data_IF_840087796145
#
_entry.id   IF_840087796145
#
_cell.length_a   1.000
_cell.length_b   1.000
_cell.length_c   1.000
_cell.angle_alpha   90.00
_cell.angle_beta   90.00
_cell.angle_gamma   90.00
#
_symmetry.space_group_name_H-M   'P 1'
#
loop_
_entity.id
_entity.type
_entity.pdbx_description
1 polymer ?
#
# COMPACT_ATOMS: atom_id res chain seq x y z
N UNK A 1 40.49 13.60 17.10
CA UNK A 1 40.14 14.34 18.23
C UNK A 1 38.57 14.87 17.73
N UNK A 2 37.47 13.98 17.84
CA UNK A 2 36.34 14.95 17.72
C UNK A 2 34.95 14.18 18.64
N UNK A 3 35.53 13.80 19.85
CA UNK A 3 34.68 13.00 20.24
C UNK A 3 33.33 14.14 21.41
N UNK A 4 33.28 15.35 21.35
CA UNK A 4 32.76 16.35 22.02
C UNK A 4 31.36 16.79 21.27
N UNK A 5 31.90 17.08 19.62
CA UNK A 5 30.65 17.58 18.78
C UNK A 5 29.69 16.05 18.76
N UNK A 6 30.08 15.04 18.78
CA UNK A 6 29.24 14.00 18.83
C UNK A 6 28.57 14.05 20.09
N UNK A 7 28.93 14.33 21.32
CA UNK A 7 28.30 14.16 22.40
C UNK A 7 27.28 14.97 22.82
N UNK A 8 27.62 16.36 22.06
CA UNK A 8 26.90 17.37 22.55
C UNK A 8 25.23 16.99 21.15
N UNK A 9 25.88 16.32 19.60
CA UNK A 9 24.73 16.10 19.04
C UNK A 9 23.46 14.52 19.72
N UNK A 10 24.61 14.11 20.51
CA UNK A 10 23.80 13.03 21.13
C UNK A 10 22.71 13.29 22.45
N UNK A 11 23.70 14.03 23.09
CA UNK A 11 22.48 14.77 23.88
C UNK A 11 21.69 15.72 23.46
N UNK A 12 21.39 16.44 22.14
CA UNK A 12 20.67 17.20 21.91
C UNK A 12 19.57 16.02 21.14
N UNK A 13 19.89 14.51 20.66
CA UNK A 13 19.14 13.77 19.84
C UNK A 13 18.22 12.74 21.14
N UNK A 14 18.62 12.86 22.61
CA UNK A 14 18.22 12.38 23.48
C UNK A 14 16.88 13.25 24.30
N UNK A 15 17.68 14.64 24.37
CA UNK A 15 16.54 15.59 24.60
C UNK A 15 15.45 15.51 23.83
N UNK A 16 15.55 16.12 22.83
CA UNK A 16 14.43 16.10 21.30
C UNK A 16 13.37 14.58 21.48
N UNK A 17 14.23 13.45 21.58
CA UNK A 17 13.38 12.46 21.76
C UNK A 17 12.60 12.17 22.71
N UNK A 18 13.15 12.87 24.09
CA UNK A 18 12.77 12.66 25.24
C UNK A 18 11.39 13.83 25.19
N UNK A 19 11.69 15.19 24.61
CA UNK A 19 10.75 16.41 24.24
C UNK A 19 9.45 15.49 23.17
N UNK A 20 9.58 14.80 22.14
CA UNK A 20 9.27 14.37 21.42
C UNK A 20 8.02 13.03 22.47
N UNK A 21 8.72 12.48 23.11
CA UNK A 21 8.14 10.86 23.83
C UNK A 21 7.05 11.50 24.88
N UNK A 22 7.42 13.55 25.57
CA UNK A 22 6.43 14.12 26.39
C UNK A 22 5.43 14.51 25.67
N UNK A 23 5.62 15.05 24.98
CA UNK A 23 4.25 15.51 23.99
C UNK A 23 3.24 14.97 23.46
N UNK A 24 3.96 13.55 22.80
CA UNK A 24 2.97 12.86 22.67
C UNK A 24 2.17 11.76 23.64
N UNK A 25 2.90 11.50 24.73
CA UNK A 25 2.30 11.17 26.26
C UNK A 25 1.35 12.16 26.50
N UNK A 26 1.16 13.24 26.83
CA UNK A 26 0.41 14.04 26.92
C UNK A 26 -1.20 14.09 26.12
N UNK A 27 -1.47 13.90 25.24
CA UNK A 27 -2.82 13.40 24.22
C UNK A 27 -3.60 12.42 24.76
N UNK A 28 -3.63 12.22 26.23
CA UNK A 28 -4.80 11.44 26.46
C UNK A 28 -6.18 12.31 26.54
N UNK A 29 -7.01 12.05 25.71
CA UNK A 29 -8.14 12.23 25.29
C UNK A 29 -9.05 11.63 26.69
N UNK A 30 -10.26 12.25 26.58
CA UNK A 30 -11.04 11.80 28.01
C UNK A 30 -11.88 10.91 27.70
N UNK A 31 -11.79 10.83 26.44
CA UNK A 31 -13.02 9.87 25.58
C UNK A 31 -12.58 8.21 26.06
N UNK A 32 -13.80 7.30 25.91
CA UNK A 32 -13.84 6.17 25.96
C UNK A 32 -13.53 5.73 24.96
N UNK A 33 -12.17 5.53 24.49
CA UNK A 33 -11.73 4.72 23.30
C UNK A 33 -11.68 3.13 23.83
N UNK A 34 -11.40 2.44 22.77
CA UNK A 34 -11.14 1.12 22.91
C UNK A 34 -10.09 0.91 23.44
N UNK A 35 -9.82 -0.63 24.60
CA UNK A 35 -8.24 -1.43 24.59
C UNK A 35 -7.41 -1.36 23.58
N UNK A 36 -6.33 -0.55 24.06
CA UNK A 36 -4.95 -0.97 23.15
C UNK A 36 -4.18 -0.18 23.35
N UNK A 37 -2.75 -0.44 22.81
CA UNK A 37 -1.63 1.00 22.71
C UNK A 37 -1.56 1.11 21.33
N UNK A 38 -0.95 2.69 21.51
CA UNK A 38 -0.62 3.26 20.32
C UNK A 38 0.88 3.16 20.04
N UNK A 39 1.93 2.33 20.74
CA UNK A 39 3.45 1.58 20.64
C UNK A 39 4.26 3.48 20.69
N UNK A 40 5.50 3.30 19.96
CA UNK A 40 6.01 4.61 20.06
C UNK A 40 5.98 5.74 19.75
N UNK A 41 6.45 6.98 19.59
CA UNK A 41 6.00 8.19 19.46
C UNK A 41 5.93 8.26 17.85
N UNK A 42 5.31 8.71 16.67
CA UNK A 42 5.31 8.74 15.63
C UNK A 42 5.10 7.22 14.59
N UNK A 43 5.96 6.15 15.04
CA UNK A 43 5.81 5.08 14.14
C UNK A 43 5.13 3.78 14.58
N UNK A 44 4.25 4.42 15.60
CA UNK A 44 3.31 3.37 16.57
C UNK A 44 3.56 1.91 16.60
N UNK A 45 3.41 1.00 16.33
CA UNK A 45 3.33 -0.48 16.51
C UNK A 45 3.70 -0.93 14.88
N UNK A 46 4.14 0.41 13.84
CA UNK A 46 4.40 -0.35 12.34
C UNK A 46 5.22 -1.30 12.06
N UNK A 47 5.90 -1.11 13.24
CA UNK A 47 7.73 -2.31 13.32
C UNK A 47 7.35 -3.29 13.93
N UNK A 48 6.16 -3.66 14.98
CA UNK A 48 5.88 -4.92 15.46
C UNK A 48 4.98 -5.59 14.27
N UNK A 49 3.61 -4.77 13.97
CA UNK A 49 3.54 -5.43 12.44
C UNK A 49 4.27 -5.75 11.52
N UNK A 50 5.30 -4.75 10.87
CA UNK A 50 6.08 -5.40 9.81
C UNK A 50 6.89 -6.96 10.36
N UNK A 51 7.17 -6.77 11.57
CA UNK A 51 8.33 -8.12 12.10
C UNK A 51 7.31 -9.43 12.69
N UNK A 52 5.88 -9.03 12.64
CA UNK A 52 5.02 -10.13 13.04
C UNK A 52 4.99 -11.22 12.32
N UNK A 53 5.51 -11.09 10.86
CA UNK A 53 6.26 -12.03 9.62
C UNK A 53 4.15 -12.38 8.87
N UNK A 54 3.27 -11.92 9.76
CA UNK A 54 1.94 -11.86 8.70
C UNK A 54 0.93 -10.90 9.86
N UNK A 55 0.23 -10.37 9.27
CA UNK A 55 -1.22 -9.44 9.90
C UNK A 55 -1.71 -9.87 10.28
N UNK A 56 -1.94 -11.47 10.53
CA UNK A 56 -3.04 -12.15 11.12
C UNK A 56 -2.46 -12.53 12.06
N UNK A 57 -0.99 -12.50 11.92
CA UNK A 57 -0.45 -12.94 13.71
C UNK A 57 -0.14 -11.92 14.91
N UNK A 58 -0.43 -10.43 14.26
CA UNK A 58 -0.25 -9.25 14.85
C UNK A 58 -1.84 -8.97 15.58
N UNK A 59 -2.85 -9.44 14.37
CA UNK A 59 -3.76 -9.35 14.75
C UNK A 59 -4.36 -9.98 15.92
N UNK A 60 -4.24 -11.48 15.90
CA UNK A 60 -4.32 -12.44 16.72
C UNK A 60 -4.28 -11.98 18.13
N UNK A 61 -2.62 -11.70 18.32
CA UNK A 61 -1.90 -11.13 19.50
C UNK A 61 -2.34 -9.94 20.06
N UNK A 62 -2.94 -9.28 19.43
CA UNK A 62 -3.92 -7.92 20.14
C UNK A 62 -4.99 -8.16 20.54
N UNK A 63 -5.56 -9.01 19.44
CA UNK A 63 -7.43 -9.35 20.01
C UNK A 63 -7.49 -10.50 21.27
N UNK A 64 -6.24 -11.37 21.65
CA UNK A 64 -5.78 -11.94 22.73
C UNK A 64 -5.62 -11.25 24.07
N UNK A 65 -4.80 -10.13 23.76
CA UNK A 65 -4.08 -9.35 24.94
C UNK A 65 -4.95 -8.22 25.16
N UNK A 66 -6.12 -7.26 24.29
CA UNK A 66 -6.58 -5.94 24.83
C UNK A 66 -8.29 -6.55 24.56
N UNK A 67 -8.86 -7.21 23.47
CA UNK A 67 -10.06 -7.34 23.38
C UNK A 67 -10.41 -8.49 21.65
N UNK A 68 -11.15 -9.27 22.25
CA UNK A 68 -11.47 -9.91 20.84
C UNK A 68 -12.35 -9.52 19.83
N UNK A 69 -12.79 -8.48 20.07
CA UNK A 69 -14.10 -7.69 18.87
C UNK A 69 -13.45 -6.36 18.55
N UNK A 70 -12.20 -5.56 19.48
CA UNK A 70 -12.09 -4.62 18.65
C UNK A 70 -10.65 -3.85 19.71
N UNK A 71 -9.81 -3.17 19.01
CA UNK A 71 -8.55 -2.78 19.87
C UNK A 71 -8.28 -0.97 19.46
N UNK A 72 -7.18 -0.57 19.73
CA UNK A 72 -6.86 0.56 19.14
C UNK A 72 -5.47 0.16 18.94
N UNK A 73 -4.77 0.50 17.83
CA UNK A 73 -3.32 0.81 17.87
C UNK A 73 -3.33 2.08 17.08
N UNK A 74 -1.95 2.49 16.62
CA UNK A 74 -1.38 3.24 15.65
C UNK A 74 -0.50 2.28 14.59
N UNK A 75 -1.01 2.72 13.46
CA UNK A 75 0.40 1.86 12.52
C UNK A 75 0.43 3.10 11.06
N UNK A 76 1.32 2.52 10.48
CA UNK A 76 1.35 3.41 9.16
C UNK A 76 1.74 4.88 9.53
N UNK A 77 1.37 5.66 10.79
CA UNK A 77 1.70 7.33 11.04
C UNK A 77 -0.59 7.52 11.54
N UNK A 78 -0.79 6.49 12.17
CA UNK A 78 -1.84 6.80 11.68
C UNK A 78 -2.75 6.30 13.50
N UNK A 79 -3.64 7.09 14.13
CA UNK A 79 -3.99 6.29 15.22
C UNK A 79 -5.39 5.63 14.21
N UNK A 80 -5.52 4.08 14.98
CA UNK A 80 -6.93 3.61 14.16
C UNK A 80 -7.73 2.91 15.45
N UNK A 81 -8.90 2.20 15.04
CA UNK A 81 -9.49 1.18 15.85
C UNK A 81 -9.45 0.42 14.88
N UNK A 82 -9.56 -1.07 15.17
CA UNK A 82 -9.52 -2.01 14.28
C UNK A 82 -10.56 -3.21 14.88
N UNK A 83 -11.38 -3.40 14.22
CA UNK A 83 -12.65 -4.08 14.27
C UNK A 83 -12.48 -5.58 13.74
N UNK A 84 -12.69 -6.53 14.89
CA UNK A 84 -12.49 -8.14 14.84
C UNK A 84 -13.56 -9.06 14.35
N UNK A 85 -12.96 -9.64 13.95
CA UNK A 85 -14.17 -11.35 13.13
C UNK A 85 -15.68 -10.52 12.40
N UNK A 86 -16.54 -11.45 12.34
CA UNK A 86 -17.38 -10.94 11.50
C UNK A 86 -18.65 -10.24 11.78
N UNK A 87 -18.58 -9.71 13.16
CA UNK A 87 -19.39 -8.86 13.90
C UNK A 87 -18.73 -7.26 13.28
N UNK A 88 -17.59 -7.08 13.76
CA UNK A 88 -17.01 -5.86 13.21
C UNK A 88 -16.97 -5.64 11.78
N UNK A 89 -16.65 -6.73 11.27
CA UNK A 89 -16.47 -7.04 9.51
C UNK A 89 -18.11 -6.36 9.24
N UNK A 90 -19.56 -6.89 9.55
CA UNK A 90 -20.36 -6.59 9.13
C UNK A 90 -20.64 -4.97 9.44
N UNK A 91 -20.18 -4.54 10.76
CA UNK A 91 -20.49 -3.19 11.16
C UNK A 91 -19.55 -2.17 10.34
N UNK A 92 -18.49 -2.29 9.86
CA UNK A 92 -17.91 -1.47 8.92
C UNK A 92 -18.65 -1.62 7.43
N UNK A 93 -18.75 -2.81 6.93
CA UNK A 93 -18.91 -2.70 5.66
C UNK A 93 -20.49 -2.39 5.12
N UNK A 94 -21.59 -2.46 6.51
CA UNK A 94 -23.01 -1.94 6.20
C UNK A 94 -23.10 -0.76 6.37
N UNK A 95 -22.31 -0.26 6.74
CA UNK A 95 -22.32 1.59 7.56
C UNK A 95 -21.42 2.68 6.49
N UNK A 96 -21.53 1.77 5.33
CA UNK A 96 -20.54 2.92 5.08
C UNK A 96 -20.88 4.23 4.32
N UNK A 97 -20.60 5.55 4.60
CA UNK A 97 -21.33 6.98 4.53
C UNK A 97 -22.06 7.09 5.19
N UNK A 98 -21.95 6.35 6.21
CA UNK A 98 -22.96 6.68 7.79
C UNK A 98 -22.29 7.03 9.16
N UNK A 99 -21.38 5.90 9.17
CA UNK A 99 -20.55 5.79 10.39
C UNK A 99 -19.09 5.85 10.17
N UNK A 100 -18.71 5.13 8.54
CA UNK A 100 -17.21 4.92 8.13
C UNK A 100 -17.16 5.31 6.77
N UNK A 101 -15.86 5.97 5.92
CA UNK A 101 -15.97 6.21 5.01
C UNK A 101 -14.76 5.26 4.62
N UNK A 102 -14.21 4.92 2.94
CA UNK A 102 -13.60 4.28 2.67
C UNK A 102 -12.07 5.31 2.66
N UNK A 103 -10.89 4.75 3.08
CA UNK A 103 -9.93 5.88 3.43
C UNK A 103 -8.23 4.95 3.47
N UNK A 104 -7.38 5.83 2.59
CA UNK A 104 -6.05 4.95 3.00
C UNK A 104 -4.99 6.22 3.64
N UNK A 105 -4.06 5.66 4.20
CA UNK A 105 -2.94 6.20 4.95
C UNK A 105 -2.28 6.74 4.16
N UNK A 106 -2.00 8.50 4.71
CA UNK A 106 -1.48 9.31 3.72
C UNK A 106 -0.01 9.21 3.18
N UNK A 107 0.50 7.86 3.99
CA UNK A 107 1.95 7.32 3.59
C UNK A 107 1.35 6.45 1.99
N UNK A 108 0.52 5.74 1.94
CA UNK A 108 0.29 4.95 0.85
C UNK A 108 -0.31 5.75 -0.71
N UNK A 109 -1.48 6.88 -0.03
CA UNK A 109 -1.76 7.90 -0.84
C UNK A 109 -0.52 8.48 -1.65
N UNK A 110 0.92 9.04 -0.89
CA UNK A 110 1.72 9.86 -1.49
C UNK A 110 2.37 8.93 -2.19
N UNK A 111 2.04 7.52 -2.40
CA UNK A 111 3.03 6.61 -3.21
C UNK A 111 2.35 6.43 -4.54
N UNK A 112 0.72 6.32 -4.31
CA UNK A 112 -0.18 5.99 -5.47
C UNK A 112 -0.59 7.31 -6.28
N UNK A 113 -0.44 8.23 -5.44
CA UNK A 113 -0.65 9.85 -6.50
C UNK A 113 -0.03 10.22 -6.56
N UNK A 114 -0.10 11.37 -7.58
CA UNK A 114 0.90 12.63 -7.55
C UNK A 114 0.32 13.77 -6.85
N UNK A 115 1.28 14.64 -6.58
CA UNK A 115 1.31 15.42 -5.65
C UNK A 115 -0.07 16.32 -6.00
N UNK A 116 0.04 17.25 -6.83
CA UNK A 116 -1.55 17.47 -8.10
C UNK A 116 -2.81 16.42 -7.49
N UNK A 117 -3.00 15.78 -7.61
CA UNK A 117 -4.13 14.60 -7.53
C UNK A 117 -4.13 14.52 -6.10
N UNK A 118 -3.51 14.70 -4.99
CA UNK A 118 -3.83 14.66 -3.68
C UNK A 118 -4.45 16.15 -3.39
N UNK A 119 -3.67 17.09 -3.92
CA UNK A 119 -4.53 18.12 -3.29
C UNK A 119 -5.93 18.42 -3.32
N UNK A 120 -6.57 18.04 -4.88
CA UNK A 120 -7.72 17.83 -4.90
C UNK A 120 -8.62 16.53 -4.45
N UNK A 121 -7.69 15.58 -3.82
CA UNK A 121 -7.96 14.37 -3.80
C UNK A 121 -9.78 14.47 -2.68
N UNK A 122 -10.94 14.13 -2.94
CA UNK A 122 -12.01 13.93 -1.79
C UNK A 122 -12.04 12.57 -1.62
N UNK A 123 -13.04 12.14 -0.23
CA UNK A 123 -13.07 11.04 -0.17
C UNK A 123 -14.20 10.28 -1.33
N UNK A 124 -14.90 11.04 -1.89
CA UNK A 124 -16.02 10.75 -2.61
C UNK A 124 -14.91 10.02 -4.18
N UNK A 125 -13.87 10.37 -4.28
CA UNK A 125 -12.78 10.13 -5.20
C UNK A 125 -12.67 8.16 -5.07
N UNK A 126 -12.24 7.57 -3.77
CA UNK A 126 -11.88 6.50 -3.42
C UNK A 126 -13.49 6.06 -4.00
N UNK A 127 -14.40 6.19 -4.07
CA UNK A 127 -15.60 5.48 -4.31
C UNK A 127 -16.06 5.60 -5.79
N UNK A 128 -15.26 6.67 -6.67
CA UNK A 128 -15.16 6.82 -7.98
C UNK A 128 -14.41 5.77 -8.67
N UNK A 129 -13.07 5.60 -8.04
CA UNK A 129 -12.15 4.80 -8.50
C UNK A 129 -12.60 3.23 -8.08
N UNK A 130 -13.16 2.85 -6.78
CA UNK A 130 -13.93 1.71 -6.62
C UNK A 130 -15.09 1.35 -7.78
N UNK A 131 -15.62 1.90 -7.87
CA UNK A 131 -16.62 1.88 -9.30
C UNK A 131 -16.05 1.44 -10.72
N UNK A 132 -15.19 2.30 -11.30
CA UNK A 132 -14.47 1.88 -12.25
C UNK A 132 -13.96 0.81 -12.24
N UNK A 133 -13.16 -0.13 -10.98
CA UNK A 133 -12.20 -0.88 -11.14
C UNK A 133 -13.67 -2.44 -11.04
N UNK A 134 -14.84 -1.91 -10.36
CA UNK A 134 -15.72 -2.81 -10.65
C UNK A 134 -16.42 -3.05 -11.93
N UNK A 135 -16.24 -1.95 -12.79
CA UNK A 135 -16.70 -2.18 -14.06
C UNK A 135 -15.86 -3.77 -15.05
N UNK A 136 -14.17 -3.03 -14.68
CA UNK A 136 -13.30 -4.45 -15.24
C UNK A 136 -13.61 -5.75 -14.46
N UNK A 137 -14.54 -6.01 -13.01
CA UNK A 137 -15.28 -7.16 -12.67
C UNK A 137 -16.59 -7.59 -13.41
N UNK A 138 -17.33 -7.28 -14.25
CA UNK A 138 -18.38 -7.47 -15.03
C UNK A 138 -18.34 -8.43 -15.48
N UNK A 139 -19.26 -9.29 -15.44
CA UNK A 139 -19.48 -10.15 -16.44
C UNK A 139 -19.30 -10.59 -17.61
N UNK A 140 -20.16 -9.35 -18.33
CA UNK A 140 -19.46 -9.14 -19.92
C UNK A 140 -17.99 -8.73 -20.24
N UNK A 141 -17.18 -8.10 -19.20
CA UNK A 141 -15.78 -7.42 -19.25
C UNK A 141 -15.17 -9.00 -19.23
N UNK A 142 -15.04 -9.61 -18.36
CA UNK A 142 -14.58 -10.98 -17.75
C UNK A 142 -14.56 -11.97 -19.21
N UNK A 143 -15.69 -12.69 -19.49
CA UNK A 143 -16.01 -12.90 -20.35
C UNK A 143 -15.08 -12.56 -21.78
N UNK A 144 -14.74 -11.66 -22.00
CA UNK A 144 -13.81 -11.13 -22.94
C UNK A 144 -12.35 -10.68 -22.63
N UNK A 145 -12.27 -11.02 -21.44
CA UNK A 145 -10.83 -11.45 -20.80
C UNK A 145 -10.52 -12.63 -20.77
N UNK A 146 -11.34 -14.02 -20.67
CA UNK A 146 -11.11 -15.17 -20.31
C UNK A 146 -10.09 -15.43 -21.88
N UNK A 147 -9.98 -15.48 -23.17
CA UNK A 147 -9.62 -15.83 -23.86
C UNK A 147 -8.04 -14.97 -24.20
N UNK A 148 -7.99 -14.23 -23.61
CA UNK A 148 -6.86 -13.19 -23.50
C UNK A 148 -6.01 -13.52 -22.29
N UNK A 149 -6.71 -14.02 -20.52
CA UNK A 149 -5.64 -14.84 -20.26
C UNK A 149 -5.17 -16.40 -20.12
N UNK A 150 -6.27 -16.76 -20.93
CA UNK A 150 -5.73 -18.36 -21.75
C UNK A 150 -4.22 -18.32 -22.30
N UNK A 151 -4.49 -17.50 -23.81
CA UNK A 151 -3.38 -17.39 -24.25
C UNK A 151 -2.34 -16.76 -23.38
N UNK A 152 -2.00 -15.89 -22.63
CA UNK A 152 -1.50 -15.51 -22.10
C UNK A 152 -0.57 -16.08 -20.98
N UNK A 153 -1.31 -16.63 -20.65
CA UNK A 153 -0.95 -18.48 -19.18
C UNK A 153 -0.12 -19.23 -20.29
N UNK A 154 -1.18 -19.91 -21.12
CA UNK A 154 -0.38 -21.25 -22.15
C UNK A 154 1.21 -20.22 -22.71
N UNK A 155 1.41 -18.80 -22.93
CA UNK A 155 2.42 -18.90 -23.01
C UNK A 155 3.52 -18.45 -22.34
N UNK A 156 3.01 -18.19 -21.10
CA UNK A 156 3.81 -17.97 -19.71
C UNK A 156 4.36 -19.12 -19.37
N UNK A 157 3.47 -20.21 -19.38
CA UNK A 157 3.79 -21.65 -19.07
C UNK A 157 4.77 -21.98 -20.39
N UNK A 158 4.76 -22.29 -21.58
CA UNK A 158 5.60 -22.72 -22.68
C UNK A 158 6.99 -22.07 -22.56
N UNK A 159 7.03 -20.78 -22.16
CA UNK A 159 8.65 -19.59 -22.10
C UNK A 159 9.06 -19.86 -20.97
N UNK A 160 8.59 -19.78 -19.54
CA UNK A 160 8.88 -19.48 -18.15
C UNK A 160 9.14 -21.26 -17.52
N UNK A 161 8.00 -22.03 -17.90
CA UNK A 161 8.02 -22.95 -17.19
C UNK A 161 8.59 -24.59 -17.20
N UNK A 162 7.86 -24.81 -18.96
CA UNK A 162 7.95 -26.24 -19.74
C UNK A 162 9.64 -26.36 -20.05
N UNK A 163 10.39 -25.39 -20.18
CA UNK A 163 11.83 -25.69 -20.17
C UNK A 163 12.78 -26.07 -19.32
N UNK A 164 11.96 -26.31 -17.98
CA UNK A 164 12.84 -26.22 -16.62
C UNK A 164 12.09 -27.46 -15.87
N UNK A 165 13.26 -28.12 -15.36
CA UNK A 165 12.74 -28.98 -14.38
C UNK A 165 12.31 -28.84 -13.24
N UNK A 166 12.46 -27.72 -12.45
CA UNK A 166 11.92 -26.61 -11.81
C UNK A 166 12.29 -25.60 -11.29
N UNK A 167 11.22 -24.97 -11.11
CA UNK A 167 10.95 -23.26 -10.89
C UNK A 167 10.23 -23.09 -9.88
N UNK A 168 11.04 -21.87 -9.31
CA UNK A 168 10.39 -20.49 -8.42
C UNK A 168 9.13 -20.20 -8.81
N UNK A 169 7.75 -20.83 -8.45
CA UNK A 169 6.56 -20.19 -8.72
C UNK A 169 6.72 -18.51 -8.32
N UNK A 170 6.32 -18.21 -7.46
CA UNK A 170 6.44 -17.17 -6.70
C UNK A 170 6.78 -15.92 -7.59
N UNK A 171 7.86 -15.59 -8.11
CA UNK A 171 8.69 -14.76 -9.09
C UNK A 171 7.84 -14.69 -10.27
N UNK A 172 7.36 -16.42 -10.49
CA UNK A 172 7.22 -16.15 -12.23
C UNK A 172 5.63 -15.94 -12.01
N UNK A 173 4.55 -16.58 -11.18
CA UNK A 173 3.06 -15.75 -10.85
C UNK A 173 3.42 -14.63 -10.80
N UNK A 174 4.32 -13.71 -10.21
CA UNK A 174 4.37 -12.21 -10.12
C UNK A 174 4.36 -11.33 -11.53
N UNK A 175 5.41 -12.49 -12.19
CA UNK A 175 6.01 -11.82 -13.69
C UNK A 175 4.27 -12.14 -14.64
N UNK A 176 3.57 -13.16 -14.27
CA UNK A 176 2.39 -13.35 -15.09
C UNK A 176 1.29 -12.22 -14.56
N UNK A 177 0.63 -11.97 -13.55
CA UNK A 177 0.37 -11.44 -12.84
C UNK A 177 0.45 -9.93 -13.03
N UNK A 178 1.44 -9.46 -13.25
CA UNK A 178 2.15 -8.12 -13.86
C UNK A 178 1.93 -7.59 -15.22
N UNK A 179 2.29 -8.61 -15.92
CA UNK A 179 2.24 -8.71 -17.51
C UNK A 179 0.64 -8.66 -18.12
N UNK A 180 -0.36 -9.40 -17.08
CA UNK A 180 -1.32 -9.46 -17.27
C UNK A 180 -2.37 -8.14 -16.72
N UNK A 181 -1.98 -7.64 -15.46
CA UNK A 181 -2.81 -6.79 -15.12
C UNK A 181 -2.16 -5.56 -16.23
N UNK A 182 -1.18 -5.06 -16.90
CA UNK A 182 -0.42 -4.25 -17.67
C UNK A 182 -1.15 -4.40 -18.94
N UNK A 183 -1.29 -5.61 -19.72
CA UNK A 183 -2.51 -6.03 -20.80
C UNK A 183 -4.21 -5.70 -20.59
N UNK A 184 -4.52 -6.21 -19.48
CA UNK A 184 -6.26 -5.78 -19.10
C UNK A 184 -6.10 -4.00 -18.82
N UNK A 185 -5.58 -3.60 -17.98
CA UNK A 185 -5.96 -2.23 -17.38
C UNK A 185 -5.33 -0.98 -18.58
N UNK A 186 -4.11 -1.48 -19.41
CA UNK A 186 -3.55 -0.23 -19.76
C UNK A 186 -3.21 -0.74 -21.22
N UNK A 187 -3.60 -2.55 -21.44
CA UNK A 187 -3.41 -2.52 -23.19
C UNK A 187 -2.50 -2.56 -23.68
N UNK A 188 -1.21 -2.79 -22.67
CA UNK A 188 0.53 -2.93 -22.86
C UNK A 188 0.62 -4.19 -23.36
N UNK A 189 1.06 -4.42 -24.59
CA UNK A 189 1.92 -5.71 -24.86
C UNK A 189 3.24 -6.13 -25.31
N UNK A 190 3.90 -4.79 -25.15
CA UNK A 190 5.28 -4.96 -25.35
C UNK A 190 5.58 -5.04 -24.26
N UNK A 191 6.27 -6.82 -24.21
CA UNK A 191 7.04 -7.10 -23.21
C UNK A 191 8.06 -6.20 -22.62
N UNK A 192 9.02 -5.72 -23.58
CA UNK A 192 10.34 -4.57 -22.41
C UNK A 192 9.52 -3.37 -21.86
N UNK A 193 8.28 -2.93 -22.29
CA UNK A 193 7.96 -2.05 -21.65
C UNK A 193 7.14 -2.06 -20.29
N UNK A 194 6.41 -3.64 -20.28
CA UNK A 194 5.97 -3.77 -19.38
C UNK A 194 7.49 -4.58 -18.45
N UNK A 195 8.38 -4.89 -18.69
CA UNK A 195 9.79 -5.04 -18.01
C UNK A 195 10.10 -3.63 -16.87
N UNK A 196 10.29 -2.57 -17.99
CA UNK A 196 10.39 -1.18 -17.52
C UNK A 196 9.46 -0.89 -16.47
N UNK A 197 8.06 -1.10 -16.36
CA UNK A 197 7.51 -0.79 -15.41
C UNK A 197 7.32 -1.89 -13.97
N UNK A 198 7.95 -3.24 -14.44
CA UNK A 198 7.69 -3.63 -13.19
C UNK A 198 8.77 -3.87 -12.42
N UNK A 199 9.68 -3.07 -12.54
CA UNK A 199 11.09 -2.80 -11.27
C UNK A 199 10.50 -1.53 -10.51
N UNK A 200 9.87 -0.91 -11.29
CA UNK A 200 9.20 0.71 -10.06
C UNK A 200 8.32 -0.15 -9.44
N UNK A 201 7.44 -0.88 -10.04
CA UNK A 201 5.55 -1.33 -9.67
C UNK A 201 6.58 -2.52 -7.95
N UNK A 202 7.80 -3.27 -8.00
CA UNK A 202 8.31 -4.20 -7.25
C UNK A 202 8.27 -3.10 -5.87
N UNK A 203 9.17 -1.41 -6.04
CA UNK A 203 9.84 -0.70 -5.11
C UNK A 203 7.97 -0.18 -4.34
N UNK A 204 7.37 -0.22 -5.65
CA UNK A 204 6.06 0.54 -4.61
C UNK A 204 5.49 -0.60 -3.76
N UNK A 205 5.53 -1.73 -4.12
CA UNK A 205 5.10 -3.13 -3.37
C UNK A 205 5.66 -3.26 -2.10
N UNK A 206 6.85 -2.87 -2.29
CA UNK A 206 8.05 -3.29 -0.89
C UNK A 206 7.57 -1.51 -0.11
N UNK A 207 7.61 -0.76 -1.01
CA UNK A 207 7.63 0.41 0.06
C UNK A 207 5.83 0.67 0.93
N UNK A 208 5.11 0.22 0.43
CA UNK A 208 3.64 0.34 0.87
C UNK A 208 3.65 -0.36 2.39
N UNK A 209 4.47 -1.42 2.75
CA UNK A 209 4.45 -2.13 3.70
C UNK A 209 5.43 -1.72 4.86
N UNK A 210 6.09 -0.56 4.54
CA UNK A 210 6.98 -0.16 5.49
C UNK A 210 7.07 1.58 5.93
N UNK A 211 7.54 1.71 7.19
CA UNK A 211 7.77 2.69 7.77
C UNK A 211 7.79 3.52 6.96
N UNK A 212 6.94 4.89 6.92
CA UNK A 212 6.30 6.04 6.23
C UNK A 212 7.44 7.11 6.31
N UNK A 213 8.83 6.84 6.18
CA UNK A 213 9.99 7.58 6.57
C UNK A 213 10.33 7.56 5.24
N UNK A 214 10.22 9.27 4.74
CA UNK A 214 11.03 9.55 3.51
C UNK A 214 12.24 10.75 3.40
N UNK A 215 13.15 9.07 3.95
CA UNK A 215 14.38 9.70 3.58
C UNK A 215 15.56 8.71 2.33
N UNK A 216 16.07 9.15 1.82
CA UNK A 216 16.78 8.16 0.55
C UNK A 216 17.59 6.98 1.90
N UNK A 217 17.51 6.11 0.90
CA UNK A 217 17.60 4.84 1.52
C UNK A 217 16.83 3.94 2.08
N UNK A 218 15.64 4.95 2.50
CA UNK A 218 14.50 4.03 3.05
C UNK A 218 13.76 3.20 1.88
N UNK A 219 13.28 2.42 1.81
CA UNK A 219 11.71 1.34 1.07
C UNK A 219 11.02 2.18 0.64
N UNK A 220 10.38 3.25 1.94
CA UNK A 220 9.33 4.00 1.47
C UNK A 220 9.48 5.29 0.39
N UNK A 221 11.03 5.58 0.35
CA UNK A 221 11.62 6.53 -0.46
C UNK A 221 11.41 6.04 -1.90
N UNK A 222 12.59 5.12 -2.11
CA UNK A 222 12.25 4.34 -3.03
C UNK A 222 10.70 4.33 -3.88
N UNK A 223 9.78 3.77 -2.86
CA UNK A 223 8.36 3.60 -3.55
C UNK A 223 7.96 4.94 -4.07
N UNK A 224 8.14 6.15 -3.40
CA UNK A 224 7.45 7.45 -3.44
C UNK A 224 8.33 7.49 -4.85
N UNK A 225 9.23 7.76 -5.18
CA UNK A 225 10.18 7.65 -6.20
C UNK A 225 9.74 6.97 -7.76
N UNK A 226 9.53 5.43 -7.11
CA UNK A 226 9.09 4.50 -8.31
C UNK A 226 7.53 4.99 -8.71
N UNK A 227 6.65 5.84 -7.82
CA UNK A 227 5.59 5.84 -7.78
C UNK A 227 5.51 7.22 -8.77
N UNK A 228 6.00 8.33 -9.13
CA UNK A 228 6.80 9.49 -9.91
C UNK A 228 6.20 8.62 -11.07
N UNK A 229 7.55 7.69 -11.03
CA UNK A 229 8.56 6.82 -12.53
C UNK A 229 7.17 6.27 -13.43
N UNK A 230 5.71 5.41 -12.52
CA UNK A 230 4.86 4.93 -13.07
C UNK A 230 3.86 6.16 -13.36
N UNK A 231 3.72 6.68 -12.90
CA UNK A 231 2.84 8.37 -13.06
C UNK A 231 3.02 8.46 -14.05
N UNK A 232 4.63 9.02 -14.79
CA UNK A 232 4.58 9.46 -15.39
C UNK A 232 4.13 8.95 -17.09
N UNK A 233 4.92 7.05 -17.02
CA UNK A 233 4.93 6.31 -17.57
C UNK A 233 3.02 6.67 -18.32
N UNK A 234 2.60 6.31 -17.44
CA UNK A 234 1.19 6.54 -17.20
C UNK A 234 0.26 7.62 -18.43
N UNK A 235 1.00 8.49 -17.74
CA UNK A 235 0.86 9.86 -18.25
C UNK A 235 1.16 9.32 -19.72
N UNK A 236 1.92 8.87 -19.93
CA UNK A 236 2.52 9.13 -21.75
C UNK A 236 1.79 7.95 -22.31
N UNK A 237 1.29 7.04 -21.65
CA UNK A 237 0.32 6.24 -22.46
C UNK A 237 -0.76 6.85 -22.80
N UNK A 238 -1.68 7.44 -21.93
CA UNK A 238 -2.98 8.32 -21.49
C UNK A 238 -3.08 9.03 -22.85
N UNK A 239 -1.50 10.08 -23.07
CA UNK A 239 -1.52 11.05 -23.97
C UNK A 239 -1.00 10.50 -25.31
N UNK A 240 -0.62 9.31 -26.01
CA UNK A 240 -0.54 8.38 -26.86
C UNK A 240 -1.96 8.20 -27.56
N UNK A 241 -2.93 7.43 -26.50
CA UNK A 241 -4.23 7.22 -26.82
C UNK A 241 -5.52 7.95 -27.19
N UNK A 242 -4.91 9.40 -26.63
CA UNK A 242 -5.91 10.38 -27.23
C UNK A 242 -5.15 10.90 -28.03
N UNK A 243 -4.42 11.22 -28.52
CA UNK A 243 -4.16 11.24 -30.04
C UNK A 243 -4.52 10.46 -30.84
N UNK A 244 -4.57 9.05 -30.52
CA UNK A 244 -5.37 8.18 -31.91
C UNK A 244 -6.75 7.68 -31.42
N UNK A 245 -7.49 8.55 -30.33
CA UNK A 245 -8.77 8.37 -30.80
C UNK A 245 -9.63 9.67 -31.18
N UNK A 246 -8.19 10.76 -31.88
CA UNK A 246 -8.83 11.84 -32.59
C UNK A 246 -8.44 12.02 -33.89
N UNK A 247 -7.58 11.01 -34.49
CA UNK A 247 -7.61 10.71 -35.56
C UNK A 247 -8.50 9.37 -36.02
#
# INVERSE_FOLDING_TARGET
MDFFPNLFHLVFLCISFSLIFLIFKQKSTRAKLPPGKTGWPVIGETLEFAMAGTPETFIKDRMSKYSRYLFKTSMFGENMAVFCGASGNKFLFTNEKKYVISWWPRSVEKVMFSPETLENFVPEDYITIRRAIVEFLKLEALQHFIPIMDSMAKEHLETNWSPYGQVKVLPLSMKYTFAFGCRLFMSITDRNYVAILADPFAQIKDGLMSLPINIPGTSFNRAFKAGKVIHQKLLEVIQQRKKENRE
#
